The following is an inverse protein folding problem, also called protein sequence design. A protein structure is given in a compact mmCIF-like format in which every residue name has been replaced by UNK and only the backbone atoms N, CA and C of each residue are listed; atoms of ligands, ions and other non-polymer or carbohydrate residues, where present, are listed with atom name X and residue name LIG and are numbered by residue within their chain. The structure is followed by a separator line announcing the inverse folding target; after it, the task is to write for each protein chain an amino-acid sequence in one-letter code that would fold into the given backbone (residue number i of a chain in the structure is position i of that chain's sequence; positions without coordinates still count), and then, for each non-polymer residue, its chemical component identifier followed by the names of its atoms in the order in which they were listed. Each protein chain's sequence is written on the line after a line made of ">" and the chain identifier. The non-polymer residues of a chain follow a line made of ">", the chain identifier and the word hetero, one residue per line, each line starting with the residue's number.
data_IF_359017157215
#
_entry.id   IF_359017157215
#
_cell.length_a   1.000
_cell.length_b   1.000
_cell.length_c   1.000
_cell.angle_alpha   90.00
_cell.angle_beta   90.00
_cell.angle_gamma   90.00
#
_symmetry.space_group_name_H-M   'P 1'
#
loop_
_entity.id
_entity.type
_entity.pdbx_description
1 polymer ?
#
# COMPACT_ATOMS: atom_id res chain seq x y z
N UNK A 1 -6.40 -8.66 12.29
CA UNK A 1 -6.95 -7.45 11.58
C UNK A 1 -5.61 -7.16 9.87
N UNK A 2 -6.92 -7.04 9.09
CA UNK A 2 -6.09 -7.40 7.50
C UNK A 2 -5.01 -5.93 7.77
N UNK A 3 -3.94 -6.69 6.92
CA UNK A 3 -2.73 -5.53 6.84
C UNK A 3 -2.52 -5.29 5.52
N UNK A 4 -2.25 -4.39 4.77
CA UNK A 4 -2.06 -4.65 2.93
C UNK A 4 -1.07 -3.35 3.20
N UNK A 5 0.08 -3.91 2.15
CA UNK A 5 1.05 -3.11 1.65
C UNK A 5 0.28 -2.28 0.35
N UNK A 6 0.61 -0.64 0.25
CA UNK A 6 0.30 0.08 -0.82
C UNK A 6 1.35 0.42 -0.98
N UNK A 7 1.93 0.71 -2.49
CA UNK A 7 3.03 0.79 -2.68
C UNK A 7 2.97 1.61 -4.28
N UNK A 8 3.73 2.86 -4.47
CA UNK A 8 3.92 3.58 -5.82
C UNK A 8 2.60 4.76 -5.87
N UNK A 9 2.39 5.01 -4.34
CA UNK A 9 1.21 5.87 -3.74
C UNK A 9 1.41 7.20 -4.35
N UNK A 10 0.72 8.54 -4.56
CA UNK A 10 0.77 9.88 -5.32
C UNK A 10 0.53 10.55 -3.45
N UNK A 11 0.96 11.70 -3.60
CA UNK A 11 0.17 12.30 -2.44
C UNK A 11 -0.96 12.84 -2.50
N UNK A 12 -2.03 12.99 -3.48
CA UNK A 12 -2.88 13.22 -3.89
C UNK A 12 -4.29 11.91 -3.14
N UNK A 13 -3.37 10.77 -3.17
CA UNK A 13 -4.01 9.78 -3.17
C UNK A 13 -4.21 8.81 -1.37
N UNK A 14 -3.45 9.90 -0.52
CA UNK A 14 -2.67 9.50 1.04
C UNK A 14 -4.40 9.93 1.86
N UNK A 15 -4.91 11.12 1.35
CA UNK A 15 -6.40 11.06 2.40
C UNK A 15 -7.23 9.86 2.15
N UNK A 16 -7.49 9.76 0.89
CA UNK A 16 -8.72 8.45 0.33
C UNK A 16 -8.22 7.12 1.17
N UNK A 17 -6.67 6.85 0.67
CA UNK A 17 -6.56 5.85 1.50
C UNK A 17 -6.62 5.16 2.74
N UNK A 18 -6.37 6.31 3.48
CA UNK A 18 -6.15 6.63 5.35
C UNK A 18 -7.87 6.49 5.44
N UNK A 19 -8.62 7.29 4.46
CA UNK A 19 -10.43 7.04 5.09
C UNK A 19 -10.90 5.92 4.84
N UNK A 20 -10.57 5.26 3.74
CA UNK A 20 -10.78 3.61 3.56
C UNK A 20 -10.26 2.80 4.74
N UNK A 21 -9.03 3.35 4.93
CA UNK A 21 -8.02 2.07 5.90
C UNK A 21 -9.17 2.12 7.55
N UNK A 22 -9.58 3.33 7.78
CA UNK A 22 -10.56 3.26 9.00
C UNK A 22 -11.37 3.20 9.11
N UNK A 23 -12.23 3.09 7.93
CA UNK A 23 -13.91 2.92 7.53
C UNK A 23 -13.86 1.31 7.94
N UNK A 24 -12.73 0.78 7.36
CA UNK A 24 -12.95 -0.72 7.04
C UNK A 24 -12.01 -1.73 8.32
N UNK A 25 -11.36 -0.38 9.28
CA UNK A 25 -10.19 -1.13 10.38
C UNK A 25 -9.25 -1.82 9.80
N UNK A 26 -8.84 -1.76 8.48
CA UNK A 26 -7.75 -2.30 8.24
C UNK A 26 -6.05 -1.46 8.03
N UNK A 27 -5.35 -2.21 8.38
CA UNK A 27 -3.87 -1.62 8.36
C UNK A 27 -3.61 -1.46 7.00
N UNK A 28 -3.07 -0.07 6.93
CA UNK A 28 -2.15 0.32 5.80
C UNK A 28 -0.70 0.59 5.53
N UNK A 29 0.36 0.14 4.91
CA UNK A 29 1.74 0.65 5.28
C UNK A 29 1.54 1.31 3.82
N UNK A 30 2.34 2.12 3.96
CA UNK A 30 2.15 2.88 2.37
C UNK A 30 3.77 3.59 1.94
N UNK A 31 3.92 3.60 1.02
CA UNK A 31 4.86 4.12 0.36
C UNK A 31 5.18 4.69 -1.34
N UNK A 32 5.29 5.46 -1.08
CA UNK A 32 5.88 6.30 -2.60
C UNK A 32 6.79 5.42 -3.89
N UNK A 33 7.52 4.27 -3.07
CA UNK A 33 8.44 3.68 -3.99
C UNK A 33 7.52 2.36 -4.73
N UNK A 34 8.26 2.30 -6.22
CA UNK A 34 7.54 1.22 -6.88
C UNK A 34 8.16 -0.17 -6.31
N UNK A 35 7.51 -0.49 -6.54
CA UNK A 35 7.57 -2.08 -6.51
C UNK A 35 9.24 -2.65 -7.81
N UNK A 36 9.70 -3.29 -7.23
CA UNK A 36 10.74 -3.86 -7.88
C UNK A 36 11.03 -5.12 -7.57
N UNK A 37 12.33 -5.91 -8.14
CA UNK A 37 13.03 -7.32 -7.88
C UNK A 37 13.61 -6.51 -6.86
N UNK A 38 13.80 -5.95 -6.10
CA UNK A 38 15.17 -5.27 -5.09
C UNK A 38 14.66 -5.09 -3.73
N UNK A 39 13.25 -4.92 -4.19
CA UNK A 39 12.23 -4.78 -2.62
C UNK A 39 10.51 -5.25 -2.72
N UNK A 40 10.92 -6.80 -3.51
CA UNK A 40 9.76 -7.32 -3.33
C UNK A 40 9.31 -8.21 -2.16
N UNK A 41 10.42 -8.90 -1.47
CA UNK A 41 10.92 -9.50 0.25
C UNK A 41 9.95 -8.69 0.85
N UNK A 42 9.62 -7.35 0.44
CA UNK A 42 9.11 -6.70 1.60
C UNK A 42 7.72 -6.27 1.59
N UNK A 43 7.06 -7.23 0.46
CA UNK A 43 5.51 -7.30 0.80
C UNK A 43 4.93 -8.51 2.00
N UNK A 44 6.45 -9.54 1.77
CA UNK A 44 6.02 -10.77 2.85
C UNK A 44 5.66 -10.75 4.32
N UNK A 45 4.22 -11.42 4.39
CA UNK A 45 3.14 -11.68 5.62
C UNK A 45 2.40 -10.41 5.19
N UNK A 46 2.12 -9.41 4.30
CA UNK A 46 1.06 -9.15 4.37
C UNK A 46 -0.09 -9.62 3.54
N UNK A 47 -1.76 -9.41 4.07
CA UNK A 47 -2.47 -10.16 3.22
C UNK A 47 -3.03 -9.96 2.69
N UNK A 48 -2.46 -8.17 1.57
CA UNK A 48 -2.44 -7.91 0.25
C UNK A 48 -1.48 -6.80 -0.23
N UNK A 49 -1.15 -6.67 -1.27
CA UNK A 49 -0.14 -5.79 -2.29
C UNK A 49 -1.24 -4.71 -2.96
N UNK A 50 -1.33 -3.68 -2.82
CA UNK A 50 -1.91 -2.49 -3.76
C UNK A 50 -0.64 -1.88 -4.45
N UNK A 51 -0.74 -1.43 -5.38
CA UNK A 51 0.08 -0.57 -6.53
C UNK A 51 -0.37 0.01 -7.71
N UNK A 52 -0.04 1.34 -7.89
CA UNK A 52 0.02 1.91 -8.76
C UNK A 52 0.91 1.81 -9.80
N UNK A 53 0.73 1.14 -10.88
CA UNK A 53 1.57 0.59 -12.34
C UNK A 53 1.74 2.16 -13.00
N UNK A 54 3.23 2.68 -12.90
CA UNK A 54 3.10 4.09 -13.89
C UNK A 54 4.07 3.13 -14.87
N UNK A 55 3.61 3.52 -16.18
CA UNK A 55 4.24 3.39 -17.95
C UNK A 55 4.67 3.96 -17.86
#
# INVERSE_FOLDING_TARGET
>A
MTKIKIMSVRDEDMPYIKAWAEKHHVEVDITKEALTDDNVEGVAGYDGLSLSQQI
#
